data_IF_494322786481
#
_entry.id   IF_494322786481
#
_cell.length_a   1.000
_cell.length_b   1.000
_cell.length_c   1.000
_cell.angle_alpha   90.00
_cell.angle_beta   90.00
_cell.angle_gamma   90.00
#
_symmetry.space_group_name_H-M   'P 1'
#
loop_
_entity.id
_entity.type
_entity.pdbx_description
1 polymer ?
#
# COMPACT_ATOMS: atom_id res chain seq x y z
N UNK A 1 17.56 10.97 -5.66
CA UNK A 1 17.86 9.72 -6.33
C UNK A 1 16.60 8.78 -5.74
N UNK A 2 16.16 9.43 -4.29
CA UNK A 2 15.40 8.27 -3.73
C UNK A 2 13.61 8.26 -4.26
N UNK A 3 13.43 9.69 -4.69
CA UNK A 3 12.11 9.52 -5.32
C UNK A 3 11.85 8.92 -6.36
N UNK A 4 12.30 8.99 -6.86
CA UNK A 4 12.30 8.21 -8.34
C UNK A 4 12.38 6.93 -8.10
N UNK A 5 12.77 6.40 -7.61
CA UNK A 5 12.61 4.74 -7.01
C UNK A 5 11.26 4.65 -6.18
N UNK A 6 10.85 5.52 -5.32
CA UNK A 6 9.46 5.38 -4.75
C UNK A 6 8.39 5.33 -5.47
N UNK A 7 8.09 6.69 -6.51
CA UNK A 7 7.47 6.35 -8.01
C UNK A 7 7.52 5.24 -8.58
N UNK A 8 8.84 4.91 -9.20
CA UNK A 8 8.59 3.57 -10.07
C UNK A 8 8.31 2.36 -9.16
N UNK A 9 8.78 1.97 -7.72
CA UNK A 9 7.93 0.97 -7.21
C UNK A 9 5.91 1.29 -6.89
N UNK A 10 5.75 2.83 -6.74
CA UNK A 10 4.34 2.89 -6.62
C UNK A 10 3.74 2.65 -7.85
N UNK A 11 4.40 2.87 -8.97
CA UNK A 11 3.84 2.88 -10.66
C UNK A 11 3.86 1.22 -11.07
N UNK A 12 5.15 0.62 -10.36
CA UNK A 12 4.76 -0.98 -10.72
C UNK A 12 3.87 -2.30 -10.30
N UNK A 13 3.75 -1.38 -8.54
CA UNK A 13 2.53 -1.95 -7.98
C UNK A 13 0.82 -0.99 -8.19
N UNK A 14 1.26 -0.12 -9.35
CA UNK A 14 -0.60 0.13 -9.70
C UNK A 14 -0.92 0.97 -9.09
N UNK A 15 0.06 1.76 -7.83
CA UNK A 15 -0.72 2.56 -6.86
C UNK A 15 -1.03 2.04 -5.65
N UNK A 16 -1.11 0.67 -5.52
CA UNK A 16 -1.82 -0.25 -4.27
C UNK A 16 -0.84 -0.16 -3.05
N UNK A 17 0.61 0.09 -3.20
CA UNK A 17 1.48 0.41 -1.94
C UNK A 17 1.02 1.51 -1.34
N UNK A 18 1.15 1.95 0.23
CA UNK A 18 1.33 3.82 0.56
C UNK A 18 2.93 2.98 1.34
N UNK A 19 3.37 4.09 1.90
CA UNK A 19 4.69 4.24 2.53
C UNK A 19 5.08 3.17 2.58
N UNK A 20 4.33 2.40 3.98
CA UNK A 20 4.77 1.15 4.53
C UNK A 20 4.79 0.45 4.16
N UNK A 21 4.56 -0.43 2.20
CA UNK A 21 4.96 -1.43 1.74
C UNK A 21 6.03 -1.07 1.07
N UNK A 22 6.15 0.36 0.47
CA UNK A 22 7.27 1.22 -0.25
C UNK A 22 8.39 0.99 0.59
N UNK A 23 8.73 1.48 1.62
CA UNK A 23 9.52 1.02 2.88
C UNK A 23 10.03 -0.12 2.59
N UNK A 24 9.65 -1.42 3.05
CA UNK A 24 9.63 -2.76 2.72
C UNK A 24 10.43 -3.16 1.90
N UNK A 25 10.14 -2.36 0.40
CA UNK A 25 10.42 -2.83 -1.23
C UNK A 25 11.71 -1.95 -1.12
N UNK A 26 11.91 -0.65 -0.75
CA UNK A 26 13.09 0.16 -0.34
C UNK A 26 14.02 -0.90 0.01
N UNK A 27 13.36 -1.56 1.64
CA UNK A 27 14.55 -2.37 2.61
C UNK A 27 15.23 -3.06 1.58
N UNK A 28 13.80 -4.40 1.40
CA UNK A 28 14.50 -5.26 0.07
C UNK A 28 15.43 -5.12 -0.89
N UNK A 29 15.14 -3.68 -1.86
CA UNK A 29 16.48 -2.96 -2.42
C UNK A 29 17.61 -2.65 -1.96
N UNK A 30 17.99 -2.89 -0.90
CA UNK A 30 19.00 -2.20 -0.17
C UNK A 30 18.76 -1.02 0.65
N UNK A 31 18.07 -0.24 0.68
CA UNK A 31 17.63 1.24 0.26
C UNK A 31 17.08 1.57 1.62
N UNK A 32 17.81 1.93 2.81
CA UNK A 32 17.21 2.02 3.87
C UNK A 32 17.58 3.39 3.95
N UNK A 33 15.58 3.56 4.30
CA UNK A 33 14.85 4.60 4.38
C UNK A 33 14.21 4.37 5.77
N UNK A 34 14.11 5.44 6.58
CA UNK A 34 13.12 5.38 7.47
C UNK A 34 11.47 5.77 7.31
N UNK A 35 10.63 5.45 7.43
CA UNK A 35 9.56 4.95 6.91
C UNK A 35 8.69 6.48 6.95
N UNK A 36 8.82 7.28 8.04
CA UNK A 36 8.81 8.88 8.17
C UNK A 36 9.44 9.77 7.24
N UNK A 37 10.31 9.20 6.53
CA UNK A 37 11.07 10.13 5.55
C UNK A 37 10.08 9.77 4.42
N UNK A 38 9.65 8.57 4.21
CA UNK A 38 9.12 7.64 2.46
C UNK A 38 7.48 7.98 2.82
N UNK A 39 7.26 8.44 4.14
CA UNK A 39 5.92 9.27 4.12
C UNK A 39 5.75 10.40 4.11
N UNK A 40 6.80 11.68 4.22
CA UNK A 40 6.76 12.73 3.85
C UNK A 40 6.84 13.21 2.20
N UNK A 41 8.30 12.42 1.58
CA UNK A 41 8.43 12.26 -0.04
C UNK A 41 7.07 11.49 -0.80
N UNK A 42 6.62 11.00 -0.39
CA UNK A 42 4.97 10.57 -1.00
C UNK A 42 3.99 11.46 -0.61
N UNK A 43 4.14 12.34 0.33
CA UNK A 43 3.34 13.00 0.75
C UNK A 43 3.52 14.24 -0.56
N UNK A 44 4.76 14.94 -0.69
CA UNK A 44 5.43 15.92 -1.44
C UNK A 44 4.66 15.45 -2.82
N UNK A 45 5.40 14.22 -3.28
CA UNK A 45 4.94 13.75 -5.01
C UNK A 45 3.44 13.46 -4.49
N UNK A 46 2.52 13.77 -3.81
CA UNK A 46 1.10 13.36 -4.31
C UNK A 46 0.79 12.13 -4.50
N UNK A 47 1.81 11.48 -4.05
CA UNK A 47 1.44 9.37 -3.74
C UNK A 47 0.44 9.03 -2.74
N UNK A 48 -0.46 8.43 -3.18
CA UNK A 48 -1.36 7.59 -2.02
C UNK A 48 -1.80 6.37 -2.28
N UNK A 49 -1.79 5.10 -1.37
CA UNK A 49 -2.61 4.31 -1.96
C UNK A 49 -3.70 4.43 -1.83
N UNK A 50 -4.26 3.68 -3.25
CA UNK A 50 -5.40 3.58 -4.19
C UNK A 50 -6.61 2.62 -3.48
N UNK A 51 -5.66 1.41 -2.49
CA UNK A 51 -6.67 0.46 -2.34
C UNK A 51 -7.67 1.11 -0.97
N UNK A 52 -9.09 0.93 -1.66
CA UNK A 52 -9.69 1.13 -0.64
C UNK A 52 -9.83 0.15 0.56
N UNK A 53 -10.35 1.15 1.71
CA UNK A 53 -10.14 0.20 2.64
C UNK A 53 -11.36 -0.54 2.77
N UNK A 54 -11.64 -1.94 3.09
CA UNK A 54 -12.53 -3.19 3.13
C UNK A 54 -13.06 -2.84 4.51
N UNK A 55 -14.71 -2.10 4.43
CA UNK A 55 -15.25 -1.78 5.41
C UNK A 55 -16.03 -3.35 6.29
N UNK A 56 -16.18 -3.83 7.02
CA UNK A 56 -16.37 -4.81 8.21
C UNK A 56 -18.15 -4.86 7.48
N UNK A 57 -18.27 -6.09 7.32
CA UNK A 57 -19.97 -6.72 7.26
C UNK A 57 -19.93 -7.81 8.32
N UNK A 58 -20.87 -7.78 8.82
CA UNK A 58 -21.03 -9.15 9.42
C UNK A 58 -22.51 -10.14 9.44
N UNK A 59 -22.83 -9.75 7.98
CA UNK A 59 -23.65 -10.51 6.98
C UNK A 59 -22.76 -10.73 6.08
N UNK A 60 -22.08 -11.74 5.84
CA UNK A 60 -21.24 -12.55 4.50
C UNK A 60 -22.24 -12.90 3.59
N UNK A 61 -23.44 -12.92 3.59
CA UNK A 61 -24.07 -13.47 2.44
C UNK A 61 -24.98 -14.67 3.31
N UNK A 62 -26.13 -15.44 2.18
CA UNK A 62 -26.12 -16.91 2.51
C UNK A 62 -24.84 -17.71 2.72
N UNK A 63 -24.91 -18.17 3.79
CA UNK A 63 -23.76 -19.04 4.13
C UNK A 63 -24.67 -19.93 5.01
N UNK A 64 -24.40 -21.70 4.64
CA UNK A 64 -25.23 -22.66 5.05
C UNK A 64 -26.56 -23.01 4.36
N UNK A 65 -26.73 -24.23 3.96
CA UNK A 65 -27.55 -24.90 3.14
C UNK A 65 -28.72 -24.95 4.75
N UNK A 66 -29.99 -24.47 4.31
CA UNK A 66 -31.10 -24.65 5.53
C UNK A 66 -31.33 -26.04 5.15
N UNK A 67 -31.24 -26.72 6.62
CA UNK A 67 -31.33 -28.62 6.38
C UNK A 67 -32.79 -28.61 6.40
N UNK A 68 -33.59 -29.71 5.50
CA UNK A 68 -34.75 -29.85 4.86
C UNK A 68 -35.67 -30.83 6.65
#
# INVERSE_FOLDING_TARGET
>A
MEQAEITAIYHENKGRYGYRRITIELDRRGIHLNHKTVRRLMKELGLVCRVRMKKYRSYKGETGKIAP
#
